data_IF_040436316650
#
_entry.id   IF_040436316650
#
_cell.length_a   1.000
_cell.length_b   1.000
_cell.length_c   1.000
_cell.angle_alpha   90.00
_cell.angle_beta   90.00
_cell.angle_gamma   90.00
#
_symmetry.space_group_name_H-M   'P 1'
#
loop_
_entity.id
_entity.type
_entity.pdbx_description
1 polymer ?
#
# COMPACT_ATOMS: atom_id res chain seq x y z
N UNK A 1 -42.30 -9.89 2.82
CA UNK A 1 -41.14 -9.45 3.81
C UNK A 1 -40.79 -10.56 4.88
N UNK A 2 -40.95 -12.25 4.22
CA UNK A 2 -40.30 -13.23 4.45
C UNK A 2 -39.25 -13.69 4.09
N UNK A 3 -38.56 -13.25 3.25
CA UNK A 3 -37.31 -13.76 2.99
C UNK A 3 -36.02 -13.59 3.82
N UNK A 4 -36.36 -12.08 4.24
CA UNK A 4 -35.31 -12.26 4.95
C UNK A 4 -34.46 -12.22 6.29
N UNK A 5 -35.27 -13.08 7.17
CA UNK A 5 -35.65 -13.71 8.25
C UNK A 5 -34.24 -15.03 8.39
N UNK A 6 -34.65 -15.41 6.87
CA UNK A 6 -33.77 -16.83 7.23
C UNK A 6 -31.80 -16.70 7.21
N UNK A 7 -31.96 -15.61 6.68
CA UNK A 7 -30.49 -15.89 6.38
C UNK A 7 -29.41 -15.02 7.69
N UNK A 8 -30.32 -14.03 8.81
CA UNK A 8 -29.88 -13.84 9.48
C UNK A 8 -29.42 -14.33 10.60
N UNK A 9 -29.89 -15.92 10.81
CA UNK A 9 -29.82 -16.84 11.43
C UNK A 9 -28.51 -18.04 10.90
N UNK A 10 -28.10 -17.54 9.62
CA UNK A 10 -27.23 -18.39 9.14
C UNK A 10 -26.17 -17.02 9.06
N UNK A 11 -26.12 -16.03 9.24
CA UNK A 11 -25.30 -15.09 9.38
C UNK A 11 -24.52 -15.12 10.63
N UNK A 12 -25.73 -14.87 12.14
CA UNK A 12 -25.65 -15.87 13.26
C UNK A 12 -24.75 -16.67 14.08
N UNK A 13 -24.85 -17.80 13.33
CA UNK A 13 -24.39 -19.25 13.37
C UNK A 13 -22.90 -19.66 12.92
N UNK A 14 -22.77 -18.38 11.75
CA UNK A 14 -21.17 -18.57 11.62
C UNK A 14 -20.51 -17.34 12.70
N UNK A 15 -21.22 -16.37 13.04
CA UNK A 15 -20.46 -15.79 14.58
C UNK A 15 -20.16 -16.40 15.20
N UNK A 16 -20.93 -17.21 15.72
CA UNK A 16 -20.52 -18.61 17.07
C UNK A 16 -19.26 -19.66 16.65
N UNK A 17 -19.24 -19.72 15.40
CA UNK A 17 -17.69 -20.73 15.28
C UNK A 17 -16.50 -19.95 15.15
N UNK A 18 -16.52 -18.16 15.24
CA UNK A 18 -15.76 -17.46 15.23
C UNK A 18 -14.64 -17.46 16.69
N UNK A 19 -15.64 -18.00 17.62
CA UNK A 19 -14.98 -18.02 19.32
C UNK A 19 -14.15 -19.40 19.26
N UNK A 20 -13.84 -19.88 18.44
CA UNK A 20 -12.89 -21.01 18.74
C UNK A 20 -11.43 -20.86 17.46
N UNK A 21 -11.64 -19.94 16.92
CA UNK A 21 -10.40 -19.67 15.99
C UNK A 21 -9.09 -18.77 16.77
N UNK A 22 -8.51 -19.96 16.94
CA UNK A 22 -6.85 -19.31 17.86
C UNK A 22 -6.53 -17.59 16.71
N UNK A 23 -6.51 -16.70 17.62
CA UNK A 23 -6.40 -15.73 16.69
C UNK A 23 -4.98 -15.17 17.20
N UNK A 24 -4.16 -15.71 16.02
CA UNK A 24 -2.90 -15.54 15.72
C UNK A 24 -2.01 -14.03 14.81
N UNK A 25 -1.51 -13.02 15.48
CA UNK A 25 -0.87 -12.47 15.14
C UNK A 25 -0.05 -13.01 14.15
N UNK A 26 -0.22 -12.91 12.56
CA UNK A 26 0.50 -13.18 11.92
C UNK A 26 0.06 -14.34 10.99
N UNK A 27 -1.07 -14.78 11.28
CA UNK A 27 -1.49 -16.08 10.19
C UNK A 27 -1.53 -15.92 8.87
N UNK A 28 -1.01 -14.86 8.39
CA UNK A 28 -0.40 -14.83 6.83
C UNK A 28 0.50 -13.49 6.29
N UNK A 29 1.47 -13.84 7.34
CA UNK A 29 2.62 -12.81 7.47
C UNK A 29 3.86 -12.48 6.27
N UNK A 30 3.69 -13.84 5.06
CA UNK A 30 3.93 -14.11 3.62
C UNK A 30 3.78 -12.33 3.06
N UNK A 31 1.94 -12.50 3.56
CA UNK A 31 1.50 -11.19 2.73
C UNK A 31 1.80 -10.52 2.95
N UNK A 32 2.62 -9.41 4.30
CA UNK A 32 3.61 -8.55 4.95
C UNK A 32 4.93 -7.73 4.33
N UNK A 33 5.32 -9.25 3.26
CA UNK A 33 7.03 -9.28 2.54
C UNK A 33 6.89 -8.14 1.54
N UNK A 34 7.58 -7.10 1.53
CA UNK A 34 7.59 -6.02 0.65
C UNK A 34 8.67 -6.93 -0.25
N UNK A 35 7.97 -6.51 -1.83
CA UNK A 35 8.33 -7.22 -2.84
C UNK A 35 9.37 -6.36 -3.77
N UNK A 36 9.01 -5.06 -4.11
CA UNK A 36 9.69 -3.73 -4.49
C UNK A 36 10.85 -3.56 -3.92
N UNK A 37 12.46 -3.54 -5.16
CA UNK A 37 13.31 -2.78 -4.45
C UNK A 37 13.18 -1.10 -4.46
N UNK A 38 12.54 -0.39 -5.04
CA UNK A 38 12.22 1.15 -4.64
C UNK A 38 11.62 1.26 -3.21
N UNK A 39 10.72 0.10 -2.91
CA UNK A 39 9.71 0.54 -1.81
C UNK A 39 10.70 0.17 -0.76
N UNK A 40 12.11 -0.76 -0.50
CA UNK A 40 12.55 -1.13 0.40
C UNK A 40 13.51 -0.15 0.58
N UNK A 41 13.84 0.68 -0.32
CA UNK A 41 14.68 1.56 -0.31
C UNK A 41 14.36 2.69 0.54
N UNK A 42 12.68 3.09 0.61
CA UNK A 42 12.15 3.91 1.20
C UNK A 42 11.71 3.55 2.61
N UNK A 43 12.37 2.78 2.89
CA UNK A 43 12.03 2.13 4.22
C UNK A 43 10.94 1.57 5.06
N UNK A 44 10.54 0.27 3.36
CA UNK A 44 9.56 -0.56 3.15
C UNK A 44 7.84 0.66 3.90
N UNK A 45 7.68 1.63 3.04
CA UNK A 45 7.16 2.46 3.38
C UNK A 45 6.11 2.90 1.85
N UNK A 46 5.55 1.49 1.26
CA UNK A 46 4.90 0.83 0.61
C UNK A 46 3.93 1.45 0.10
N UNK A 47 3.13 1.70 0.96
CA UNK A 47 1.66 2.49 0.95
C UNK A 47 1.48 3.97 0.10
N UNK A 48 3.20 4.66 0.91
CA UNK A 48 3.49 5.67 0.58
C UNK A 48 3.62 6.11 -1.16
N UNK A 49 4.49 4.58 -1.40
CA UNK A 49 4.93 4.80 -2.73
C UNK A 49 3.66 4.69 -4.03
N UNK A 50 3.68 5.67 -4.98
CA UNK A 50 3.35 5.05 -5.72
C UNK A 50 3.98 5.12 -7.11
N UNK A 51 2.97 3.96 -7.92
CA UNK A 51 3.79 3.88 -9.21
C UNK A 51 5.08 2.91 -8.91
N UNK A 52 4.71 1.96 -8.29
CA UNK A 52 5.62 0.53 -8.17
C UNK A 52 4.74 -0.15 -8.25
N UNK A 53 4.92 -1.38 -9.26
CA UNK A 53 3.72 -2.51 -9.96
C UNK A 53 4.08 -3.49 -9.18
N UNK A 54 5.01 -3.84 -8.34
CA UNK A 54 5.17 -4.81 -7.50
C UNK A 54 4.61 -4.89 -5.95
N UNK A 55 4.25 -3.79 -5.52
CA UNK A 55 3.67 -3.41 -4.55
C UNK A 55 1.76 -3.59 -4.94
N UNK A 56 1.48 -4.67 -5.69
CA UNK A 56 -0.02 -5.30 -5.50
C UNK A 56 -0.62 -5.55 -4.36
N UNK A 57 0.00 -5.93 -3.09
CA UNK A 57 -0.27 -6.59 -1.89
C UNK A 57 -0.57 -5.75 -0.74
N UNK A 58 0.02 -4.30 -0.99
CA UNK A 58 -0.01 -3.23 0.02
C UNK A 58 -0.78 -1.68 -0.52
N UNK A 59 -0.78 -2.19 -1.93
CA UNK A 59 -1.05 -0.27 -2.91
C UNK A 59 -2.19 -0.68 -3.71
N UNK A 60 -3.47 -1.01 -3.30
CA UNK A 60 -4.02 -1.55 -4.40
C UNK A 60 -4.68 -0.21 -5.43
N UNK A 61 -4.82 1.26 -4.45
CA UNK A 61 -5.81 2.07 -5.51
C UNK A 61 -4.47 2.72 -6.44
N UNK A 62 -3.10 2.17 -6.50
CA UNK A 62 -2.29 2.92 -7.54
C UNK A 62 -2.53 2.09 -8.92
N UNK A 63 -3.43 1.22 -9.10
CA UNK A 63 -3.67 1.03 -10.75
C UNK A 63 -4.96 1.86 -11.00
N UNK A 64 -4.89 2.52 -10.07
CA UNK A 64 -5.90 3.90 -10.73
C UNK A 64 -5.00 4.94 -11.88
N UNK A 65 -4.01 5.09 -11.71
CA UNK A 65 -2.80 5.96 -12.84
C UNK A 65 -1.89 4.86 -13.60
N UNK A 66 -2.45 3.71 -13.70
CA UNK A 66 -1.47 2.64 -14.35
C UNK A 66 -1.86 3.36 -16.19
N UNK A 67 -1.22 3.83 -16.56
CA UNK A 67 -0.80 4.30 -17.84
C UNK A 67 -0.65 3.30 -19.20
N UNK A 68 0.29 2.48 -19.02
CA UNK A 68 0.66 1.61 -19.57
C UNK A 68 0.96 -0.10 -18.97
N UNK A 69 0.86 -0.78 -19.80
CA UNK A 69 0.80 -2.46 -19.22
C UNK A 69 2.64 -2.71 -18.82
N UNK A 70 2.21 -3.45 -17.68
CA UNK A 70 3.74 -3.72 -17.10
C UNK A 70 4.18 -4.76 -16.44
N UNK A 71 5.16 -5.65 -17.00
CA UNK A 71 5.48 -6.99 -16.27
C UNK A 71 6.79 -6.65 -15.45
N UNK A 72 6.87 -6.80 -13.97
CA UNK A 72 7.56 -6.53 -13.20
C UNK A 72 7.99 -7.60 -12.44
N UNK A 73 9.20 -7.98 -12.40
CA UNK A 73 10.19 -9.13 -11.25
C UNK A 73 10.94 -8.60 -10.56
N UNK A 74 10.97 -9.33 -9.20
CA UNK A 74 11.91 -8.72 -8.33
C UNK A 74 12.57 -10.39 -7.47
N UNK A 75 14.03 -9.82 -6.75
CA UNK A 75 14.53 -11.25 -6.03
C UNK A 75 14.98 -10.35 -4.85
N UNK A 76 14.65 -10.71 -3.54
CA UNK A 76 15.28 -10.89 -2.46
C UNK A 76 16.27 -12.11 -2.14
N UNK A 77 17.33 -11.63 -1.65
CA UNK A 77 18.02 -12.94 -0.73
C UNK A 77 18.03 -12.43 0.47
N UNK A 78 17.55 -13.28 1.43
CA UNK A 78 17.49 -13.42 2.97
C UNK A 78 18.69 -13.87 3.34
N UNK A 79 18.54 -13.86 5.11
CA UNK A 79 19.37 -14.41 6.16
C UNK A 79 18.95 -15.79 5.81
N UNK A 80 20.13 -16.86 6.08
CA UNK A 80 19.66 -18.22 6.19
C UNK A 80 19.23 -18.53 4.90
N UNK A 81 19.30 -18.28 3.57
CA UNK A 81 19.29 -18.67 2.28
C UNK A 81 18.01 -19.16 2.18
N UNK A 82 17.43 -18.19 2.52
CA UNK A 82 15.86 -18.06 2.05
C UNK A 82 15.83 -17.09 1.56
N UNK A 83 14.85 -17.14 0.13
CA UNK A 83 14.57 -16.72 -0.90
C UNK A 83 13.01 -15.47 -1.11
N UNK A 84 12.72 -14.79 -1.69
CA UNK A 84 12.04 -14.09 -2.14
C UNK A 84 12.01 -13.87 -3.78
N UNK A 85 10.94 -14.27 -4.32
CA UNK A 85 10.88 -14.24 -5.87
C UNK A 85 9.62 -13.33 -6.16
N UNK A 86 8.98 -12.83 -6.82
CA UNK A 86 7.98 -12.14 -6.85
C UNK A 86 7.48 -11.49 -8.51
N UNK A 87 6.55 -11.77 -8.82
CA UNK A 87 6.63 -11.56 -10.63
C UNK A 87 5.26 -10.74 -10.09
N UNK A 88 5.06 -9.43 -10.73
CA UNK A 88 3.19 -8.84 -11.46
C UNK A 88 3.44 -8.76 -12.57
N UNK A 89 2.31 -8.69 -13.14
CA UNK A 89 1.33 -8.02 -14.31
C UNK A 89 0.27 -7.20 -14.31
N UNK A 90 0.46 -5.97 -14.59
CA UNK A 90 -0.68 -4.66 -14.78
C UNK A 90 -0.82 -4.08 -15.77
N UNK A 91 -2.40 -4.04 -16.36
CA UNK A 91 -2.89 -3.49 -17.46
C UNK A 91 -3.60 -2.56 -17.03
N UNK A 92 -3.93 -1.86 -17.80
CA UNK A 92 -4.62 -0.29 -17.88
C UNK A 92 -6.49 -0.71 -18.24
N UNK A 93 -7.13 -0.93 -17.85
CA UNK A 93 -8.92 -1.42 -18.24
C UNK A 93 -9.39 0.12 -18.70
N UNK A 94 -9.09 0.84 -18.66
CA UNK A 94 -9.67 2.24 -19.13
C UNK A 94 -9.20 3.58 -18.78
N UNK A 95 -10.01 4.83 -18.53
CA UNK A 95 -9.29 5.94 -17.89
C UNK A 95 -9.70 5.22 -16.08
N UNK A 96 -8.53 5.92 -15.73
CA UNK A 96 -8.58 5.82 -14.00
C UNK A 96 -8.67 3.74 -13.70
N UNK A 97 -8.20 3.31 -14.62
CA UNK A 97 -8.58 2.03 -14.13
C UNK A 97 -7.51 0.43 -14.41
N UNK A 98 -7.16 -0.10 -13.23
CA UNK A 98 -6.42 -0.94 -13.76
C UNK A 98 -6.07 -2.20 -12.99
N UNK A 99 -6.12 -3.12 -13.71
CA UNK A 99 -5.92 -4.51 -13.09
C UNK A 99 -4.27 -5.21 -12.94
N UNK A 100 -4.41 -5.79 -11.95
CA UNK A 100 -3.15 -6.31 -11.56
C UNK A 100 -3.21 -7.90 -11.59
N UNK A 101 -2.11 -8.72 -11.37
CA UNK A 101 -2.00 -9.66 -11.11
C UNK A 101 -0.50 -10.07 -10.44
N UNK A 102 -0.52 -10.80 -9.08
CA UNK A 102 0.56 -11.18 -9.20
C UNK A 102 1.02 -12.86 -8.82
N UNK A 103 2.33 -12.99 -8.35
CA UNK A 103 2.90 -14.35 -8.21
C UNK A 103 3.89 -14.18 -7.00
N UNK A 104 3.95 -14.88 -5.86
CA UNK A 104 5.39 -15.27 -5.36
C UNK A 104 5.44 -15.94 -4.48
N UNK A 105 6.74 -16.73 -4.65
CA UNK A 105 7.11 -17.56 -3.44
C UNK A 105 8.53 -16.65 -2.73
N UNK A 106 8.26 -17.36 -1.34
CA UNK A 106 9.10 -17.08 -0.10
C UNK A 106 9.42 -18.44 0.63
N UNK A 107 10.83 -18.77 0.83
CA UNK A 107 11.18 -19.76 1.16
C UNK A 107 12.53 -20.29 1.20
N UNK A 108 12.62 -21.44 2.07
CA UNK A 108 13.83 -21.88 1.94
C UNK A 108 14.03 -23.34 1.13
N UNK A 109 15.05 -23.67 0.47
CA UNK A 109 15.45 -25.25 0.05
C UNK A 109 16.01 -26.01 0.09
N UNK A 110 16.26 -26.95 0.81
CA UNK A 110 17.39 -28.05 0.97
C UNK A 110 17.42 -28.10 2.31
N UNK A 111 16.78 -27.53 3.33
CA UNK A 111 17.42 -27.32 4.32
C UNK A 111 17.81 -29.31 5.00
N UNK A 112 19.00 -28.93 5.89
CA UNK A 112 19.27 -30.54 6.55
C UNK A 112 18.29 -30.69 7.60
N UNK A 113 17.62 -32.18 7.51
CA UNK A 113 16.60 -32.28 8.46
C UNK A 113 17.42 -33.94 9.08
N UNK A 114 17.61 -33.94 10.30
CA UNK A 114 17.62 -35.37 11.35
C UNK A 114 16.01 -35.74 11.59
N UNK A 115 15.31 -37.10 11.45
CA UNK A 115 14.68 -37.07 12.10
C UNK A 115 14.52 -37.55 13.62
N UNK A 116 13.76 -37.38 14.26
CA UNK A 116 14.08 -38.39 15.25
C UNK A 116 13.93 -39.72 15.28
N UNK A 117 15.27 -40.29 16.29
CA UNK A 117 15.30 -41.76 16.10
C UNK A 117 16.03 -41.91 14.98
N UNK A 118 16.92 -41.23 13.83
CA UNK A 118 17.78 -41.59 12.75
C UNK A 118 19.30 -41.22 13.44
N UNK A 119 20.59 -41.89 13.13
CA UNK A 119 21.32 -41.92 13.29
C UNK A 119 21.94 -40.50 12.75
N UNK A 120 23.03 -39.87 13.54
CA UNK A 120 23.72 -38.69 12.81
C UNK A 120 24.34 -38.82 10.98
N UNK A 121 23.82 -38.77 10.19
CA UNK A 121 24.37 -39.03 8.86
C UNK A 121 25.67 -38.70 8.43
N UNK A 122 26.64 -39.63 8.31
CA UNK A 122 28.04 -39.50 8.19
C UNK A 122 28.20 -38.88 6.38
N UNK A 123 28.96 -37.66 6.42
CA UNK A 123 29.57 -37.24 5.62
C UNK A 123 28.06 -35.89 4.90
N UNK A 124 27.57 -36.35 3.58
CA UNK A 124 27.18 -35.34 2.37
C UNK A 124 25.71 -35.38 2.62
N UNK A 125 24.95 -37.06 3.13
CA UNK A 125 23.82 -37.47 2.70
C UNK A 125 22.88 -37.51 3.84
N UNK A 126 22.34 -36.10 4.21
CA UNK A 126 22.13 -35.94 4.45
C UNK A 126 20.39 -35.63 3.96
N UNK A 127 18.76 -36.13 5.01
CA UNK A 127 17.65 -36.10 4.22
C UNK A 127 17.47 -34.43 4.20
N UNK A 128 16.89 -33.57 2.98
CA UNK A 128 16.47 -31.99 3.06
C UNK A 128 15.21 -32.23 3.10
N UNK A 129 14.20 -31.07 3.68
CA UNK A 129 12.82 -30.76 3.45
C UNK A 129 13.25 -29.11 2.75
N UNK A 130 12.23 -28.71 2.12
CA UNK A 130 11.85 -27.30 1.25
C UNK A 130 10.59 -26.57 2.32
N UNK A 131 10.57 -25.52 2.64
CA UNK A 131 9.68 -24.60 3.37
C UNK A 131 9.45 -23.63 2.13
N UNK A 132 8.21 -23.48 1.48
CA UNK A 132 7.58 -22.66 0.81
C UNK A 132 6.30 -22.28 0.72
N UNK A 133 6.21 -20.55 0.88
CA UNK A 133 4.44 -19.84 0.61
C UNK A 133 4.79 -19.46 -0.34
N UNK A 134 3.48 -19.72 -0.91
CA UNK A 134 3.22 -19.33 -2.49
C UNK A 134 2.38 -18.52 -2.20
N UNK A 135 2.42 -17.19 -3.24
CA UNK A 135 1.17 -16.41 -3.32
C UNK A 135 0.88 -15.99 -4.54
N UNK A 136 -0.74 -16.16 -4.82
CA UNK A 136 -1.69 -15.49 -5.98
C UNK A 136 -2.07 -14.12 -5.46
N UNK A 137 -2.30 -13.32 -5.95
CA UNK A 137 -3.02 -12.31 -5.80
C UNK A 137 -3.84 -11.93 -7.11
N UNK A 138 -5.21 -10.82 -6.83
CA UNK A 138 -5.73 -10.43 -8.19
C UNK A 138 -5.95 -8.99 -7.01
N UNK A 139 -5.84 -7.67 -8.52
CA UNK A 139 -5.96 -6.61 -7.57
C UNK A 139 -6.61 -5.51 -8.41
N UNK A 140 -7.49 -4.91 -8.27
CA UNK A 140 -8.32 -3.67 -9.14
C UNK A 140 -8.21 -2.71 -8.76
N UNK A 141 -7.87 -1.63 -9.47
CA UNK A 141 -8.03 -0.23 -8.93
C UNK A 141 -8.81 0.70 -9.90
N UNK A 142 -9.82 1.84 -9.21
CA UNK A 142 -10.34 2.43 -9.89
C UNK A 142 -10.17 3.89 -9.18
N UNK A 143 -10.07 5.45 -9.91
CA UNK A 143 -10.49 6.37 -10.05
C UNK A 143 -11.57 6.88 -9.90
N UNK A 144 -12.26 7.10 -8.22
CA UNK A 144 -13.69 7.50 -8.43
C UNK A 144 -13.71 9.13 -8.79
N UNK A 145 -13.04 9.83 -8.35
CA UNK A 145 -13.12 11.57 -8.71
C UNK A 145 -11.56 11.99 -9.02
N UNK A 146 -11.67 13.43 -9.14
CA UNK A 146 -10.12 13.81 -9.65
C UNK A 146 -9.15 13.71 -8.28
N UNK A 147 -9.64 13.05 -7.07
CA UNK A 147 -9.26 13.59 -6.05
C UNK A 147 -9.09 12.11 -5.21
N UNK A 148 -9.90 11.14 -5.75
CA UNK A 148 -10.55 9.97 -4.81
C UNK A 148 -9.81 8.93 -5.77
N UNK A 149 -9.10 8.25 -5.34
CA UNK A 149 -8.97 6.87 -5.73
C UNK A 149 -8.97 5.30 -4.93
N UNK A 150 -9.88 4.57 -5.48
CA UNK A 150 -9.63 3.48 -4.78
C UNK A 150 -8.92 1.81 -5.18
N UNK A 151 -8.57 0.77 -4.47
CA UNK A 151 -8.08 -0.08 -4.56
C UNK A 151 -8.78 -1.16 -4.05
N UNK A 152 -8.87 -2.60 -4.83
CA UNK A 152 -9.23 -3.86 -3.59
C UNK A 152 -8.01 -4.93 -4.41
N UNK A 153 -7.91 -5.47 -2.94
CA UNK A 153 -7.28 -6.54 -3.64
C UNK A 153 -7.28 -8.08 -3.38
N UNK A 154 -7.30 -9.49 -3.52
CA UNK A 154 -7.78 -10.75 -3.13
C UNK A 154 -6.39 -11.53 -2.94
N UNK A 155 -6.01 -12.31 -2.21
CA UNK A 155 -4.36 -12.84 -2.14
C UNK A 155 -4.82 -14.33 -1.70
N UNK A 156 -4.49 -15.22 -2.40
CA UNK A 156 -4.57 -16.27 -1.78
C UNK A 156 -3.04 -17.17 -1.60
N UNK A 157 -2.94 -17.70 0.11
CA UNK A 157 -1.60 -18.16 0.21
C UNK A 157 -2.01 -19.82 0.47
N UNK A 158 -1.12 -20.54 -0.61
CA UNK A 158 -0.56 -21.68 -0.17
C UNK A 158 0.64 -22.45 0.43
N UNK A 159 0.81 -22.87 1.67
CA UNK A 159 2.18 -22.88 2.63
C UNK A 159 2.59 -24.21 2.59
N UNK A 160 3.33 -24.15 2.03
CA UNK A 160 4.26 -26.17 2.33
C UNK A 160 5.35 -25.76 3.18
N UNK A 161 5.13 -26.65 4.78
CA UNK A 161 6.18 -26.72 5.87
C UNK A 161 5.69 -28.32 5.82
N UNK A 162 6.09 -28.43 7.15
CA UNK A 162 5.96 -29.66 7.83
C UNK A 162 4.30 -30.18 7.34
N UNK A 163 3.69 -29.45 7.32
CA UNK A 163 1.96 -29.47 7.13
C UNK A 163 1.90 -28.32 5.59
N UNK A 164 0.52 -28.67 5.04
CA UNK A 164 0.03 -27.86 4.32
C UNK A 164 -0.96 -26.85 4.45
N UNK A 165 -0.96 -25.91 4.23
CA UNK A 165 -2.03 -24.71 4.63
C UNK A 165 -2.59 -23.99 3.37
N UNK A 166 -3.98 -23.73 3.75
CA UNK A 166 -4.29 -22.11 2.74
C UNK A 166 -4.98 -21.68 3.16
N UNK A 167 -4.13 -20.15 2.77
CA UNK A 167 -4.99 -18.85 3.15
C UNK A 167 -5.13 -17.99 2.28
N UNK A 168 -6.12 -16.82 3.17
CA UNK A 168 -7.25 -15.73 1.83
C UNK A 168 -7.06 -14.73 2.93
N UNK A 169 -6.64 -13.44 2.21
CA UNK A 169 -6.63 -12.21 2.74
C UNK A 169 -7.48 -10.93 1.44
N UNK A 170 -8.61 -10.36 1.87
CA UNK A 170 -8.84 -9.76 0.72
C UNK A 170 -8.31 -7.91 1.71
N UNK A 171 -8.16 -7.22 0.96
CA UNK A 171 -7.64 -5.82 1.24
C UNK A 171 -8.09 -4.59 0.77
N UNK A 172 -8.34 -3.66 1.24
CA UNK A 172 -8.82 -2.07 0.40
C UNK A 172 -8.32 -0.82 1.04
N UNK A 173 -7.89 -0.48 -0.38
CA UNK A 173 -6.99 0.64 -0.30
C UNK A 173 -7.62 2.20 -0.53
N UNK A 174 -7.04 3.00 -0.27
CA UNK A 174 -7.93 4.16 -0.85
C UNK A 174 -6.77 5.21 -0.87
N UNK A 175 -6.74 6.51 -1.99
CA UNK A 175 -5.98 7.60 -1.65
C UNK A 175 -6.64 9.01 -2.53
N UNK A 176 -6.26 9.77 -1.35
CA UNK A 176 -6.90 11.08 -1.78
C UNK A 176 -5.72 12.36 -1.66
N UNK A 177 -5.91 12.96 -2.85
CA UNK A 177 -5.13 14.16 -3.12
C UNK A 177 -5.71 15.43 -1.84
N UNK A 178 -4.94 15.74 -1.29
CA UNK A 178 -5.49 17.07 -0.33
C UNK A 178 -5.09 18.50 -0.96
N UNK A 179 -3.94 18.42 -1.64
CA UNK A 179 -3.38 19.26 -2.55
C UNK A 179 -2.57 19.25 -3.47
N UNK A 180 -2.10 19.98 -4.54
CA UNK A 180 -1.27 19.58 -5.30
C UNK A 180 0.30 19.29 -4.58
N UNK A 181 0.11 17.51 -5.67
CA UNK A 181 1.32 17.19 -4.73
C UNK A 181 1.39 16.53 -3.61
N UNK A 182 0.39 16.99 -2.61
CA UNK A 182 0.14 16.17 -1.40
C UNK A 182 -1.01 15.19 -1.92
N UNK A 183 -0.59 13.66 -1.27
CA UNK A 183 -1.61 12.58 -0.46
C UNK A 183 -1.88 12.35 0.59
N UNK A 184 -2.38 11.52 0.92
CA UNK A 184 -2.94 10.83 2.22
C UNK A 184 -3.46 9.48 1.44
N UNK A 185 -2.90 8.48 1.97
CA UNK A 185 -3.36 7.13 1.69
C UNK A 185 -3.85 6.26 2.87
N UNK A 186 -4.58 5.44 2.97
CA UNK A 186 -5.04 4.07 3.94
C UNK A 186 -5.33 3.06 3.04
N UNK A 187 -4.81 2.18 3.93
CA UNK A 187 -5.04 0.50 3.82
C UNK A 187 -5.86 0.07 4.71
N UNK A 188 -6.71 -0.58 4.84
CA UNK A 188 -7.12 -1.33 5.49
C UNK A 188 -7.08 -3.23 4.83
N UNK A 189 -6.38 -3.70 5.53
CA UNK A 189 -6.08 -5.33 5.19
C UNK A 189 -6.89 -6.22 5.70
N UNK A 190 -7.50 -7.27 5.32
CA UNK A 190 -8.01 -8.35 5.71
C UNK A 190 -9.68 -7.65 5.83
N UNK A 191 -10.37 -6.96 5.17
CA UNK A 191 -11.42 -5.97 4.99
C UNK A 191 -12.60 -7.42 4.82
N UNK A 192 -12.28 -8.33 4.67
CA UNK A 192 -13.15 -9.78 4.13
C UNK A 192 -13.36 -10.59 5.11
N UNK A 193 -11.87 -10.99 5.21
CA UNK A 193 -11.21 -12.38 6.13
C UNK A 193 -9.64 -11.87 5.76
N UNK A 194 -9.09 -12.41 7.08
CA UNK A 194 -7.30 -12.41 6.62
C UNK A 194 -7.86 -14.02 7.96
N UNK A 195 -7.75 -15.23 7.24
CA UNK A 195 -7.79 -16.54 7.26
C UNK A 195 -6.61 -17.70 6.93
N UNK A 196 -5.96 -18.62 7.70
CA UNK A 196 -5.53 -19.54 7.35
C UNK A 196 -5.92 -20.99 7.80
N UNK A 197 -6.02 -22.13 6.96
CA UNK A 197 -6.27 -23.03 7.58
C UNK A 197 -5.24 -24.65 7.32
N UNK A 198 -5.09 -25.26 8.12
CA UNK A 198 -4.31 -26.09 7.80
C UNK A 198 -4.77 -27.92 7.74
N UNK A 199 -3.85 -28.35 7.60
CA UNK A 199 -4.07 -30.19 7.41
C UNK A 199 -4.92 -30.89 8.13
N UNK A 200 -3.92 -30.05 9.18
CA UNK A 200 -4.13 -30.18 11.01
C UNK A 200 -5.42 -30.52 11.14
N UNK A 201 -6.30 -29.91 10.89
CA UNK A 201 -7.40 -28.77 11.05
C UNK A 201 -7.44 -27.59 11.75
N UNK A 202 -6.37 -27.04 12.29
CA UNK A 202 -6.11 -26.07 12.70
C UNK A 202 -6.76 -24.79 12.10
N UNK A 203 -7.09 -23.78 12.56
CA UNK A 203 -7.76 -22.51 11.85
C UNK A 203 -7.20 -21.22 12.29
N UNK A 204 -6.43 -20.73 11.53
CA UNK A 204 -5.77 -19.44 12.19
C UNK A 204 -6.64 -18.30 11.35
N UNK A 205 -6.91 -17.36 12.67
CA UNK A 205 -7.85 -15.85 11.74
C UNK A 205 -6.57 -14.56 12.60
N UNK A 206 -6.47 -13.61 11.68
CA UNK A 206 -5.81 -12.45 11.48
C UNK A 206 -6.87 -11.12 11.90
N UNK A 207 -6.83 -10.66 13.09
CA UNK A 207 -8.27 -9.15 12.82
C UNK A 207 -7.32 -8.13 11.62
N UNK A 208 -8.37 -7.25 11.18
CA UNK A 208 -7.95 -6.24 10.00
C UNK A 208 -7.35 -5.66 11.01
N UNK A 209 -6.66 -5.02 9.93
CA UNK A 209 -5.48 -3.99 10.12
C UNK A 209 -5.76 -2.69 9.47
N UNK A 210 -5.81 -1.21 9.77
CA UNK A 210 -5.20 -0.23 9.21
C UNK A 210 -4.53 0.72 8.99
N UNK A 211 -3.67 0.96 8.38
CA UNK A 211 -3.06 1.77 8.01
C UNK A 211 -3.16 3.26 7.33
N UNK A 212 -2.21 4.39 7.67
CA UNK A 212 -2.23 5.62 7.14
C UNK A 212 -0.89 5.87 6.23
N UNK A 213 -0.53 6.61 5.13
CA UNK A 213 0.15 7.10 4.72
C UNK A 213 -0.19 8.27 4.00
N UNK A 214 1.32 9.00 4.26
CA UNK A 214 1.72 10.10 3.43
C UNK A 214 2.61 10.48 2.08
N UNK A 215 2.47 11.23 1.48
CA UNK A 215 3.66 11.64 0.30
C UNK A 215 3.31 12.87 -0.72
N UNK A 216 4.53 13.53 -0.30
CA UNK A 216 4.24 15.16 -0.54
C UNK A 216 5.92 14.96 -2.21
N UNK A 217 5.33 15.64 -2.82
CA UNK A 217 6.36 15.80 -4.47
C UNK A 217 6.84 17.21 -3.97
N UNK A 218 7.76 17.76 -4.50
CA UNK A 218 8.48 18.91 -4.37
C UNK A 218 9.05 19.11 -5.62
N UNK A 219 8.64 19.80 -6.83
CA UNK A 219 9.54 19.75 -8.14
C UNK A 219 11.09 20.63 -7.54
N UNK A 220 12.33 20.23 -8.06
CA UNK A 220 13.31 21.12 -8.05
C UNK A 220 14.30 20.99 -9.53
N UNK A 221 13.65 22.01 -10.20
CA UNK A 221 14.15 22.37 -11.62
C UNK A 221 15.50 22.49 -11.60
N UNK A 222 16.07 23.11 -10.53
CA UNK A 222 17.56 23.81 -10.79
C UNK A 222 18.24 22.52 -10.54
N UNK A 223 17.97 21.40 -9.78
CA UNK A 223 18.51 20.49 -10.20
C UNK A 223 18.03 18.90 -11.10
N UNK A 224 17.46 19.15 -12.02
CA UNK A 224 16.27 18.46 -13.01
C UNK A 224 16.04 17.34 -12.41
N UNK A 225 14.92 17.72 -11.23
CA UNK A 225 14.08 16.68 -10.88
C UNK A 225 13.24 16.47 -9.70
N UNK A 226 12.70 15.98 -9.10
CA UNK A 226 11.66 16.22 -8.00
C UNK A 226 12.05 15.15 -6.88
N UNK A 227 12.02 16.02 -5.73
CA UNK A 227 12.03 15.38 -4.47
C UNK A 227 10.69 14.87 -3.77
N UNK A 228 10.73 13.83 -3.55
CA UNK A 228 9.69 12.99 -2.77
C UNK A 228 9.80 12.91 -1.51
N UNK A 229 9.29 13.01 -0.44
CA UNK A 229 8.70 12.66 0.74
C UNK A 229 7.88 11.68 1.02
N UNK A 230 8.14 10.80 1.76
CA UNK A 230 7.06 9.11 2.11
C UNK A 230 7.45 9.01 3.42
N UNK A 231 6.01 8.75 4.00
CA UNK A 231 6.06 8.31 5.43
C UNK A 231 4.56 7.52 5.71
N UNK A 232 4.65 6.39 6.19
CA UNK A 232 4.04 5.47 6.48
C UNK A 232 3.61 5.22 7.76
N UNK A 233 2.86 5.46 8.42
CA UNK A 233 2.33 5.71 10.05
C UNK A 233 2.25 3.47 10.26
N UNK A 234 2.43 3.39 11.84
CA UNK A 234 2.31 2.62 12.42
C UNK A 234 0.88 2.26 12.16
N UNK A 235 0.67 0.78 12.64
CA UNK A 235 -1.12 -0.16 12.48
C UNK A 235 -1.62 1.04 12.95
N UNK A 236 -2.96 1.29 12.70
CA UNK A 236 -4.18 2.30 13.66
C UNK A 236 -4.66 1.16 14.53
N UNK A 237 -5.32 0.07 14.34
CA UNK A 237 -6.28 -0.94 15.14
C UNK A 237 -5.52 -2.11 15.32
N UNK A 238 -4.49 -1.99 16.00
CA UNK A 238 -3.75 -2.96 17.45
C UNK A 238 -4.53 -3.47 18.82
N UNK A 239 -4.91 -4.60 18.87
CA UNK A 239 -5.65 -5.19 20.00
C UNK A 239 -4.49 -5.14 21.26
N UNK A 240 -3.29 -5.59 21.14
CA UNK A 240 -2.35 -5.78 21.46
C UNK A 240 -1.05 -4.81 21.08
N UNK A 241 -0.06 -4.63 22.19
CA UNK A 241 1.04 -3.74 21.81
C UNK A 241 1.87 -4.98 21.02
N UNK A 242 2.53 -4.70 20.03
CA UNK A 242 3.50 -5.96 18.96
C UNK A 242 4.71 -5.47 19.19
N UNK A 243 5.36 -4.47 20.13
CA UNK A 243 6.86 -4.68 20.37
C UNK A 243 7.05 -4.58 21.78
N UNK A 244 6.94 -5.95 22.28
CA UNK A 244 7.39 -5.56 23.23
C UNK A 244 9.17 -5.92 23.32
N UNK A 245 9.95 -4.62 23.40
CA UNK A 245 11.58 -4.39 23.41
C UNK A 245 12.05 -5.22 24.40
N UNK A 246 12.81 -6.57 24.12
CA UNK A 246 13.16 -7.64 25.13
C UNK A 246 14.28 -6.66 25.88
N UNK A 247 15.11 -5.76 25.29
CA UNK A 247 16.22 -5.23 26.17
C UNK A 247 15.66 -4.32 27.69
N UNK A 248 14.38 -3.65 27.38
CA UNK A 248 13.77 -2.48 27.79
C UNK A 248 12.73 -3.23 29.06
N UNK A 249 11.62 -3.84 28.90
CA UNK A 249 10.73 -4.26 29.52
C UNK A 249 9.31 -3.07 28.93
N UNK A 250 9.92 -2.32 27.98
CA UNK A 250 8.69 -1.16 27.65
C UNK A 250 8.52 -1.54 26.55
N UNK A 251 6.72 -1.67 26.61
CA UNK A 251 5.91 -1.91 25.41
C UNK A 251 5.98 -1.01 24.60
N UNK A 252 6.24 -0.66 23.37
CA UNK A 252 6.36 0.09 22.14
C UNK A 252 5.48 -0.23 21.02
N UNK A 253 4.86 0.74 20.37
CA UNK A 253 3.69 0.68 19.92
C UNK A 253 2.33 0.59 19.97
N UNK A 254 2.21 2.05 21.14
CA UNK A 254 0.60 2.30 21.68
C UNK A 254 0.28 2.96 20.54
N UNK A 255 -1.37 2.68 21.08
CA UNK A 255 -2.23 3.23 20.16
C UNK A 255 -2.16 4.94 20.06
N UNK A 256 -2.22 5.28 18.55
CA UNK A 256 -2.46 6.86 18.68
C UNK A 256 -3.37 7.85 19.28
N UNK A 257 -3.90 6.90 20.45
CA UNK A 257 -5.02 8.04 21.17
C UNK A 257 -4.20 7.40 22.56
N UNK A 258 -3.25 6.38 23.23
CA UNK A 258 -2.98 6.23 24.28
C UNK A 258 -1.38 7.00 23.94
N UNK A 259 -0.72 7.60 22.94
CA UNK A 259 0.82 8.16 22.96
C UNK A 259 0.56 7.86 21.30
N UNK A 260 0.63 9.35 20.91
CA UNK A 260 0.66 9.70 19.53
C UNK A 260 2.21 10.09 18.98
N UNK A 261 3.04 10.07 20.04
CA UNK A 261 4.42 10.66 19.62
C UNK A 261 4.92 9.08 19.42
N UNK A 262 4.58 7.86 20.22
CA UNK A 262 5.19 6.66 19.72
C UNK A 262 4.56 6.10 18.94
N UNK A 263 3.22 6.50 18.46
CA UNK A 263 2.89 5.45 17.44
C UNK A 263 3.47 6.63 16.02
N UNK A 264 3.87 7.26 15.68
CA UNK A 264 4.23 8.13 14.80
C UNK A 264 5.58 7.91 14.26
N UNK A 265 6.67 7.62 16.30
CA UNK A 265 7.69 7.42 15.50
C UNK A 265 8.13 6.00 15.16
N UNK A 266 6.73 4.83 15.75
CA UNK A 266 7.13 3.58 15.04
C UNK A 266 6.63 3.11 13.42
N UNK A 267 6.42 4.56 12.93
CA UNK A 267 6.19 4.68 11.38
C UNK A 267 7.44 4.54 10.88
N UNK A 268 7.71 4.28 9.68
CA UNK A 268 8.33 4.59 8.83
C UNK A 268 8.55 5.04 7.65
N UNK A 269 9.52 5.67 6.72
CA UNK A 269 9.37 6.53 5.75
C UNK A 269 10.94 6.73 4.68
N UNK A 270 10.58 7.74 3.97
CA UNK A 270 11.78 7.81 2.98
C UNK A 270 11.59 9.27 2.24
N UNK A 271 13.13 9.23 1.46
CA UNK A 271 13.49 10.37 0.49
C UNK A 271 13.35 9.74 -0.74
N UNK A 272 13.03 10.01 -1.55
CA UNK A 272 13.35 9.94 -2.95
C UNK A 272 13.77 11.35 -4.43
N UNK A 273 15.14 11.58 -4.12
CA UNK A 273 15.01 12.63 -5.46
C UNK A 273 15.17 11.60 -6.95
N UNK A 274 14.09 11.52 -7.54
CA UNK A 274 14.09 11.40 -9.01
C UNK A 274 14.42 13.01 -10.20
N UNK A 275 15.49 12.43 -10.80
CA UNK A 275 16.15 12.93 -11.57
C UNK A 275 15.45 13.04 -12.69
N UNK A 276 15.26 14.04 -13.86
CA UNK A 276 14.32 14.31 -15.16
C UNK A 276 15.25 13.31 -16.05
N UNK A 277 16.62 12.68 -16.08
CA UNK A 277 17.28 11.67 -17.01
C UNK A 277 17.09 10.49 -16.72
N UNK A 278 16.41 10.07 -15.94
CA UNK A 278 15.97 8.31 -15.85
C UNK A 278 16.66 7.95 -14.25
N UNK A 279 17.30 8.59 -13.95
CA UNK A 279 18.07 8.23 -12.43
C UNK A 279 16.92 8.67 -10.75
N UNK A 280 17.03 7.74 -9.85
CA UNK A 280 16.67 7.88 -8.95
C UNK A 280 17.25 7.77 -7.56
N UNK A 281 17.56 8.21 -6.45
CA UNK A 281 18.30 8.08 -5.43
C UNK A 281 17.55 8.07 -4.30
N UNK A 282 17.44 7.20 -3.88
CA UNK A 282 16.70 6.70 -2.49
C UNK A 282 17.30 6.23 -1.03
N UNK A 283 16.73 6.80 0.04
CA UNK A 283 16.81 6.94 1.30
C UNK A 283 15.78 6.73 2.05
N UNK A 284 16.18 5.49 3.47
CA UNK A 284 14.36 5.50 4.20
C UNK A 284 14.99 4.60 6.18
N UNK A 285 14.09 4.81 6.10
CA UNK A 285 13.94 4.39 7.86
C UNK A 285 12.88 3.02 8.08
N UNK A 286 12.77 2.16 8.18
CA UNK A 286 11.95 1.09 8.08
C UNK A 286 10.98 1.15 9.61
N UNK A 287 12.13 1.81 10.75
CA UNK A 287 11.71 2.19 11.90
C UNK A 287 12.56 3.89 12.09
N UNK A 288 11.44 4.90 12.86
CA UNK A 288 12.21 6.06 13.76
C UNK A 288 12.44 5.85 14.22
N UNK A 289 12.07 4.50 15.33
CA UNK A 289 12.77 4.15 16.67
C UNK A 289 14.00 3.59 16.69
N UNK A 290 13.98 2.68 15.46
CA UNK A 290 15.52 2.26 15.43
C UNK A 290 16.33 2.30 14.14
N UNK A 291 17.00 3.54 14.72
CA UNK A 291 17.88 4.49 13.43
C UNK A 291 19.03 3.42 13.26
N UNK A 292 19.20 1.87 13.44
CA UNK A 292 19.99 1.00 12.95
C UNK A 292 19.21 0.27 11.62
N UNK A 293 18.30 0.67 11.67
CA UNK A 293 17.75 0.17 10.39
C UNK A 293 17.38 1.08 8.93
N UNK A 294 18.72 1.43 8.50
CA UNK A 294 18.79 2.49 7.43
C UNK A 294 18.56 1.75 6.14
N UNK A 295 18.15 2.37 5.25
CA UNK A 295 17.76 1.91 3.79
C UNK A 295 18.15 2.23 2.73
N UNK A 296 18.32 2.21 1.55
CA UNK A 296 19.06 3.20 0.61
C UNK A 296 18.88 2.28 -0.59
N UNK A 297 18.93 2.76 -1.71
CA UNK A 297 18.70 2.45 -2.98
C UNK A 297 19.03 3.71 -4.05
N UNK A 298 19.10 2.88 -5.46
CA UNK A 298 19.00 3.30 -6.87
C UNK A 298 18.14 2.49 -7.80
N UNK A 299 17.29 3.81 -8.62
CA UNK A 299 16.66 2.96 -9.50
C UNK A 299 17.28 3.91 -10.67
N UNK A 300 16.96 3.51 -11.84
CA UNK A 300 17.22 3.82 -13.52
C UNK A 300 16.24 3.35 -14.39
N UNK A 301 15.51 4.55 -14.66
CA UNK A 301 14.63 4.04 -16.10
C UNK A 301 15.61 4.30 -17.19
N UNK A 302 15.11 3.56 -18.21
CA UNK A 302 15.34 3.49 -19.29
C UNK A 302 14.94 3.26 -20.33
N UNK A 303 14.81 4.87 -21.25
CA UNK A 303 13.96 4.87 -22.35
C UNK A 303 12.39 4.62 -21.86
N UNK A 304 11.90 4.98 -20.71
CA UNK A 304 10.95 5.15 -20.23
C UNK A 304 9.93 3.57 -19.96
N UNK A 305 10.80 2.94 -20.67
CA UNK A 305 9.82 1.11 -21.12
C UNK A 305 10.76 0.54 -19.88
N UNK A 306 11.72 0.88 -19.31
CA UNK A 306 12.48 -0.29 -18.47
C UNK A 306 13.17 0.74 -17.15
N UNK A 307 12.55 -0.15 -16.06
CA UNK A 307 13.20 0.46 -14.81
C UNK A 307 13.79 -0.54 -14.36
N UNK A 308 14.83 -0.91 -13.77
CA UNK A 308 15.80 -1.33 -12.75
C UNK A 308 16.00 -0.68 -11.36
N UNK A 309 15.24 -1.48 -10.43
CA UNK A 309 15.86 -0.76 -9.28
C UNK A 309 16.71 -1.76 -8.04
N UNK A 310 17.46 -1.51 -7.34
CA UNK A 310 18.27 -1.43 -6.38
C UNK A 310 18.12 -1.02 -4.92
N UNK A 311 18.11 -2.05 -3.79
CA UNK A 311 17.83 -1.64 -2.66
C UNK A 311 18.63 -2.53 -1.69
N UNK A 312 19.29 -1.90 -0.46
CA UNK A 312 20.01 -2.03 0.51
C UNK A 312 19.28 -1.72 1.93
N UNK A 313 18.88 -3.08 2.74
CA UNK A 313 18.14 -3.26 4.06
C UNK A 313 19.40 -3.26 5.02
N UNK A 314 19.59 -2.90 5.68
CA UNK A 314 20.11 -2.75 7.26
C UNK A 314 19.76 -3.35 8.28
N UNK A 315 19.80 -4.91 8.68
CA UNK A 315 19.40 -4.98 9.98
C UNK A 315 20.08 -4.72 10.82
N UNK A 316 19.66 -4.80 12.33
CA UNK A 316 20.65 -4.81 14.09
C UNK A 316 21.12 -5.62 13.93
N UNK A 317 20.50 -7.07 14.05
CA UNK A 317 20.75 -8.31 14.44
C UNK A 317 21.28 -9.30 13.16
N UNK A 318 20.37 -8.77 12.02
CA UNK A 318 20.66 -9.88 10.63
C UNK A 318 21.30 -9.51 10.17
N UNK A 319 21.46 -10.82 8.98
CA UNK A 319 22.83 -9.91 7.82
C UNK A 319 22.19 -9.13 7.30
N UNK A 320 22.88 -7.62 6.30
CA UNK A 320 22.36 -7.05 5.24
C UNK A 320 21.25 -7.65 4.20
N UNK A 321 20.31 -6.99 3.27
CA UNK A 321 19.25 -7.39 2.64
C UNK A 321 19.73 -6.98 1.66
N UNK A 322 19.89 -7.46 0.13
CA UNK A 322 19.93 -7.23 -1.27
C UNK A 322 18.89 -7.58 -1.93
N UNK A 323 18.03 -6.14 -3.03
CA UNK A 323 16.99 -6.72 -3.79
C UNK A 323 16.96 -5.98 -5.11
N UNK A 324 16.77 -6.53 -5.82
CA UNK A 324 16.64 -6.80 -7.19
C UNK A 324 15.07 -6.51 -7.50
N UNK A 325 15.14 -5.18 -7.90
CA UNK A 325 13.58 -5.18 -9.33
C UNK A 325 13.86 -5.08 -11.02
N UNK A 326 13.30 -5.58 -11.78
CA UNK A 326 13.31 -5.10 -12.93
C UNK A 326 11.30 -5.21 -13.29
N UNK A 327 11.29 -3.71 -14.08
CA UNK A 327 9.96 -3.61 -14.92
C UNK A 327 10.11 -3.19 -16.28
N UNK A 328 9.59 -3.75 -16.84
CA UNK A 328 9.37 -3.62 -18.33
C UNK A 328 7.97 -3.67 -18.85
N UNK A 329 7.55 -2.42 -19.46
CA UNK A 329 6.63 -1.88 -20.74
C UNK A 329 6.72 -1.92 -21.88
N UNK A 330 6.55 -3.51 -22.35
CA UNK A 330 6.42 -3.99 -23.96
C UNK A 330 5.43 -3.22 -24.32
N UNK A 331 4.57 -2.85 -23.77
CA UNK A 331 3.07 -1.71 -24.73
C UNK A 331 3.77 -0.41 -25.07
N UNK A 332 4.66 0.22 -24.73
CA UNK A 332 5.45 1.84 -25.16
C UNK A 332 5.73 1.30 -26.30
N UNK A 333 6.01 0.15 -27.31
CA UNK A 333 6.77 0.23 -28.41
C UNK A 333 5.20 -0.10 -29.76
N UNK A 334 4.77 -0.49 -29.27
CA UNK A 334 3.03 -1.04 -30.22
C UNK A 334 1.95 0.23 -30.24
N UNK A 335 1.94 0.89 -29.19
CA UNK A 335 0.66 2.01 -28.70
C UNK A 335 0.83 3.07 -28.39
N UNK A 336 0.08 4.13 -28.87
CA UNK A 336 0.08 5.56 -28.25
C UNK A 336 -0.35 5.68 -27.32
N UNK A 337 -0.05 6.25 -26.07
CA UNK A 337 -0.55 7.16 -24.90
C UNK A 337 -2.19 7.37 -25.29
N UNK A 338 -2.62 6.05 -24.21
CA UNK A 338 -3.99 6.74 -24.34
C UNK A 338 -5.10 8.00 -24.11
N UNK A 339 -6.08 8.46 -24.71
CA UNK A 339 -6.38 9.77 -24.51
C UNK A 339 -6.87 10.00 -23.44
N UNK A 340 -6.74 11.44 -22.53
CA UNK A 340 -7.21 11.93 -21.36
C UNK A 340 -6.26 11.30 -20.36
N UNK A 341 -4.90 10.96 -20.80
CA UNK A 341 -3.31 11.08 -19.67
C UNK A 341 -3.07 12.45 -20.02
N UNK A 342 -2.12 12.71 -18.73
CA UNK A 342 -1.21 13.73 -18.94
C UNK A 342 -0.06 13.82 -20.13
N UNK A 343 0.05 12.47 -20.41
CA UNK A 343 1.26 12.73 -21.39
C UNK A 343 0.50 12.74 -22.55
N UNK A 344 -0.78 11.96 -23.40
CA UNK A 344 -1.76 12.22 -23.74
C UNK A 344 -1.77 13.88 -24.24
N UNK A 345 -2.14 14.44 -23.33
CA UNK A 345 -2.36 16.21 -22.84
C UNK A 345 -0.60 16.83 -23.38
N UNK A 346 -0.28 16.20 -22.99
CA UNK A 346 1.32 16.73 -23.12
C UNK A 346 2.18 16.92 -24.74
N UNK A 347 1.54 15.74 -25.55
CA UNK A 347 1.65 15.26 -26.93
C UNK A 347 0.91 16.20 -27.71
N UNK A 348 -0.43 16.63 -27.15
CA UNK A 348 -1.59 17.20 -27.81
C UNK A 348 -0.92 18.53 -27.91
N UNK A 349 -0.54 19.14 -26.78
CA UNK A 349 -0.16 20.44 -26.59
C UNK A 349 1.38 20.88 -26.92
N UNK A 350 2.33 19.86 -27.44
CA UNK A 350 3.34 20.19 -27.89
C UNK A 350 2.87 20.04 -29.20
N UNK A 351 2.11 19.44 -29.80
CA UNK A 351 1.86 19.05 -31.19
C UNK A 351 1.27 20.50 -31.79
N UNK A 352 0.66 21.15 -31.26
CA UNK A 352 -0.16 22.81 -30.89
C UNK A 352 0.93 23.30 -30.84
N UNK A 353 1.62 23.45 -29.81
CA UNK A 353 3.35 24.53 -30.27
C UNK A 353 4.03 24.63 -31.07
N UNK A 354 4.08 23.81 -31.73
CA UNK A 354 5.12 23.92 -33.00
C UNK A 354 3.99 24.43 -34.60
N UNK A 355 4.53 25.61 -34.69
CA UNK A 355 4.05 26.65 -35.46
C UNK A 355 3.47 26.47 -36.93
N UNK A 356 2.35 26.85 -37.25
CA UNK A 356 1.36 26.66 -38.37
C UNK A 356 2.14 27.22 -39.29
N UNK A 357 2.66 26.07 -40.42
CA UNK A 357 3.69 26.91 -41.72
C UNK A 357 3.11 27.17 -42.50
N UNK A 358 3.14 29.08 -42.10
CA UNK A 358 2.77 29.74 -43.43
C UNK A 358 3.42 29.96 -44.38
N UNK A 359 2.39 28.68 -45.24
CA UNK A 359 2.68 28.51 -46.84
C UNK A 359 2.07 29.31 -48.23
N UNK A 360 2.05 30.33 -48.67
CA UNK A 360 2.39 30.89 -49.82
C UNK A 360 0.87 31.36 -50.11
N UNK A 361 0.80 32.56 -50.29
CA UNK A 361 0.10 33.24 -51.20
C UNK A 361 0.01 34.52 -50.95
N UNK A 362 1.50 35.10 -52.11
CA UNK A 362 1.20 35.53 -52.68
C UNK A 362 1.93 35.93 -54.08
N UNK A 363 0.50 35.69 -55.05
CA UNK A 363 0.42 36.09 -56.18
C UNK A 363 -1.07 35.60 -56.38
N UNK A 364 -1.63 36.73 -56.73
CA UNK A 364 -2.93 37.08 -57.52
C UNK A 364 -3.42 38.57 -57.42
N UNK A 365 -2.89 39.48 -57.16
CA UNK A 365 -3.87 41.11 -57.47
C UNK A 365 -4.04 40.69 -59.15
N UNK A 366 -5.85 40.31 -58.85
CA UNK A 366 -6.53 41.83 -60.26
C UNK A 366 -8.03 41.03 -59.81
N UNK A 367 -8.46 41.07 -59.71
CA UNK A 367 -10.24 41.82 -60.06
C UNK A 367 -11.20 42.21 -59.22
N UNK A 368 -11.78 43.57 -59.51
CA UNK A 368 -12.85 43.68 -58.28
C UNK A 368 -13.86 43.92 -59.46
N UNK A 369 -15.10 43.28 -59.07
CA UNK A 369 -16.27 44.38 -58.39
C UNK A 369 -17.28 44.10 -57.86
N UNK A 370 -17.82 45.15 -57.31
CA UNK A 370 -19.39 45.78 -56.60
C UNK A 370 -19.77 44.95 -55.20
N UNK A 371 -19.99 46.40 -54.90
CA UNK A 371 -21.31 46.59 -53.41
C UNK A 371 -22.86 45.86 -53.48
N UNK A 372 -23.31 46.22 -52.45
CA UNK A 372 -23.43 46.88 -51.18
C UNK A 372 -24.12 46.09 -49.49
N UNK A 373 -23.92 46.62 -49.04
CA UNK A 373 -24.27 47.15 -47.72
C UNK A 373 -25.40 46.04 -47.07
N UNK A 374 -25.37 45.60 -45.69
CA UNK A 374 -26.57 46.32 -44.76
C UNK A 374 -25.82 46.53 -43.38
N UNK A 375 -25.95 46.96 -42.39
CA UNK A 375 -25.42 47.31 -40.64
C UNK A 375 -27.07 47.09 -40.24
N UNK A 376 -26.95 46.49 -39.41
CA UNK A 376 -28.57 46.77 -38.17
C UNK A 376 -27.56 46.15 -36.69
N UNK A 377 -27.81 47.02 -35.72
CA UNK A 377 -27.48 47.34 -34.56
C UNK A 377 -28.81 46.84 -33.75
N UNK A 378 -28.86 46.96 -32.12
CA UNK A 378 -29.35 46.67 -30.97
C UNK A 378 -28.99 45.77 -29.59
N UNK A 379 -28.44 45.53 -29.27
CA UNK A 379 -28.68 46.33 -27.38
C UNK A 379 -29.49 46.05 -26.92
N UNK A 380 -29.06 45.70 -25.79
CA UNK A 380 -29.20 44.84 -24.75
C UNK A 380 -30.71 45.79 -24.09
N UNK A 381 -31.39 44.93 -23.04
CA UNK A 381 -31.47 46.04 -21.81
C UNK A 381 -31.55 44.84 -20.25
N UNK A 382 -31.15 45.66 -19.50
CA UNK A 382 -30.76 44.83 -18.04
C UNK A 382 -32.48 44.97 -16.85
N UNK A 383 -32.33 44.65 -15.70
CA UNK A 383 -32.57 44.69 -14.57
C UNK A 383 -34.03 44.33 -14.48
N UNK A 384 -34.33 43.74 -13.32
CA UNK A 384 -34.87 44.40 -11.76
C UNK A 384 -35.45 42.81 -10.87
N UNK A 385 -34.81 43.33 -9.48
CA UNK A 385 -35.36 43.31 -8.64
C UNK A 385 -36.16 44.25 -8.06
N UNK A 386 -37.16 44.29 -7.30
CA UNK A 386 -36.96 43.61 -5.71
C UNK A 386 -38.16 43.07 -5.20
N UNK A 387 -37.91 42.36 -4.15
CA UNK A 387 -38.77 42.95 -2.32
C UNK A 387 -38.21 42.25 -1.28
N UNK A 388 -38.34 42.86 0.13
CA UNK A 388 -37.74 42.61 1.44
C UNK A 388 -38.90 42.03 1.93
N UNK A 389 -38.89 41.40 3.38
CA UNK A 389 -40.22 41.17 4.41
C UNK A 389 -39.07 40.38 5.01
N UNK A 390 -39.12 40.81 6.90
CA UNK A 390 -38.45 40.47 8.09
C UNK A 390 -39.26 39.92 8.80
N UNK A 391 -38.98 39.04 9.99
CA UNK A 391 -39.87 38.78 10.81
C UNK A 391 -38.94 37.76 11.60
N UNK A 392 -39.05 38.59 13.09
CA UNK A 392 -38.18 38.02 14.16
C UNK A 392 -39.11 36.01 14.85
N UNK A 393 -37.95 36.02 15.68
CA UNK A 393 -37.86 36.07 17.57
C UNK A 393 -38.46 34.02 17.57
N UNK A 394 -37.61 33.81 18.79
CA UNK A 394 -37.75 33.17 19.81
C UNK A 394 -37.21 31.49 20.23
N UNK A 395 -36.15 31.55 20.79
CA UNK A 395 -35.85 30.78 22.28
C UNK A 395 -37.36 30.55 23.08
N UNK A 396 -37.44 29.18 23.82
CA UNK A 396 -36.13 29.38 25.13
C UNK A 396 -36.26 28.02 25.20
N UNK A 397 -35.42 28.10 26.44
CA UNK A 397 -34.58 26.88 26.77
C UNK A 397 -35.20 26.19 28.30
N UNK A 398 -34.51 25.43 28.39
CA UNK A 398 -35.28 24.19 29.84
C UNK A 398 -34.08 23.16 30.28
N UNK A 399 -33.27 23.64 31.01
CA UNK A 399 -32.68 22.82 31.66
C UNK A 399 -33.13 21.57 32.16
N UNK A 400 -32.15 20.52 33.62
CA UNK A 400 -30.96 19.55 33.41
C UNK A 400 -32.09 18.12 34.34
N UNK A 401 -31.48 17.18 34.09
CA UNK A 401 -32.00 16.06 35.24
C UNK A 401 -30.44 15.64 35.67
N UNK A 402 -30.80 15.16 36.89
CA UNK A 402 -29.81 14.21 37.89
C UNK A 402 -28.61 13.42 37.65
N UNK A 403 -27.97 13.24 38.57
CA UNK A 403 -27.02 11.90 38.56
C UNK A 403 -27.07 10.83 39.58
N UNK A 404 -27.25 9.75 39.50
CA UNK A 404 -26.62 8.98 40.75
C UNK A 404 -27.11 7.60 41.37
N UNK A 405 -27.06 6.40 41.40
CA UNK A 405 -25.97 6.29 41.92
C UNK A 405 -25.07 4.40 41.43
N UNK A 406 -23.95 4.25 41.54
CA UNK A 406 -23.28 3.33 41.91
C UNK A 406 -23.31 2.02 42.66
N UNK A 407 -23.21 1.09 41.94
CA UNK A 407 -23.50 -0.06 41.95
C UNK A 407 -22.02 -1.54 42.13
N UNK A 408 -22.19 -2.10 43.42
CA UNK A 408 -20.41 -2.14 43.97
C UNK A 408 -19.43 -3.52 42.87
N UNK A 409 -17.81 -2.86 43.16
CA UNK A 409 -16.79 -3.79 42.58
C UNK A 409 -16.92 -4.97 43.30
N UNK A 410 -17.12 -5.95 42.67
CA UNK A 410 -16.53 -7.27 43.40
C UNK A 410 -14.87 -7.55 43.13
N UNK A 411 -14.39 -7.46 43.98
CA UNK A 411 -12.51 -7.90 44.19
C UNK A 411 -12.80 -9.24 43.98
N UNK A 412 -12.11 -9.71 42.95
CA UNK A 412 -11.21 -10.76 42.72
C UNK A 412 -9.67 -10.39 43.78
N UNK A 413 -9.44 -11.67 44.09
CA UNK A 413 -7.92 -11.55 44.87
C UNK A 413 -6.73 -11.86 43.90
N UNK A 414 -5.97 -11.30 43.89
CA UNK A 414 -5.21 -11.24 43.21
C UNK A 414 -4.04 -12.73 44.07
N UNK A 415 -3.26 -13.70 43.05
CA UNK A 415 -2.40 -14.57 42.83
C UNK A 415 -1.16 -14.22 44.01
N UNK A 416 -0.53 -15.05 44.73
CA UNK A 416 0.60 -14.90 45.60
C UNK A 416 1.66 -15.14 44.92
N UNK A 417 2.51 -14.05 45.37
CA UNK A 417 4.10 -13.40 44.57
C UNK A 417 4.65 -15.57 44.53
N UNK A 418 5.20 -16.37 43.28
CA UNK A 418 5.85 -17.34 43.23
C UNK A 418 7.40 -16.88 44.02
N UNK A 419 7.86 -17.22 44.76
CA UNK A 419 9.14 -17.03 45.19
C UNK A 419 10.16 -17.96 44.61
N UNK A 420 11.13 -17.68 43.46
CA UNK A 420 11.61 -18.20 42.69
C UNK A 420 12.91 -18.12 43.56
N UNK A 421 13.09 -19.88 44.15
CA UNK A 421 14.60 -20.05 44.45
C UNK A 421 15.71 -19.96 43.45
N UNK A 422 16.94 -18.91 43.76
CA UNK A 422 17.92 -19.62 42.92
C UNK A 422 18.16 -20.42 42.99
N UNK A 423 18.53 -21.88 42.03
CA UNK A 423 19.02 -22.95 41.45
C UNK A 423 20.12 -22.80 40.53
N UNK A 424 21.39 -23.01 40.74
CA UNK A 424 22.63 -22.87 40.47
C UNK A 424 22.96 -23.33 39.19
N UNK A 425 22.62 -23.05 37.68
CA UNK A 425 23.76 -23.50 37.10
C UNK A 425 25.16 -23.68 37.43
N UNK A 426 24.93 -25.34 36.86
CA UNK A 426 26.34 -26.48 36.85
C UNK A 426 26.42 -26.49 35.29
N UNK A 427 27.60 -26.57 35.13
CA UNK A 427 28.46 -26.86 33.68
C UNK A 427 28.39 -26.85 32.71
#
# INVERSE_FOLDING_TARGET
>A
MAFAKKYVGIALVAVSSAWAADRVVGANATLDIEPGARSAALGSATMAVDGDYLGLMSNPYQLANVNYAWASFSHTEYYEDTKYDFASAVVPLGEGQGLGISFSRFGADDIPYIKEGEPLPEGSNYNTLSIADWVFSLTFGRRITDRLELGIGFHGLYREMDQTGWGFRGDAGLRYRLVDELFVSTLLKGWTSSAASWESGEFEYSSPELYLAASYGLPVPYLYGKLNLYWQGAELLHREARDMDYETDESRGKRVWENPLDWLSGGRGGIEFAFDFGLSLRAGLSSFTTFQSVTAGAGLTIAKFVKVDYAFESHPVLSPVHRVSVSISPYLFSHSPRPGTTEATVRTTKVLTEESEETDAYEEMERVPDEPVEKSVQEMPAESAPKVTATESSTPEKEPVQAAPAAPQTSVPAPAPIIETDDEVLE
#
